data_IF_629371658982
#
_entry.id   IF_629371658982
#
_cell.length_a   1.000
_cell.length_b   1.000
_cell.length_c   1.000
_cell.angle_alpha   90.00
_cell.angle_beta   90.00
_cell.angle_gamma   90.00
#
_symmetry.space_group_name_H-M   'P 1'
#
loop_
_entity.id
_entity.type
_entity.pdbx_description
1 polymer ?
#
# COMPACT_ATOMS: atom_id res chain seq x y z
N UNK A 1 18.91 60.12 32.42
CA UNK A 1 19.17 60.55 32.01
C UNK A 1 18.51 61.07 30.33
N UNK A 2 18.67 62.45 30.08
CA UNK A 2 17.59 62.43 28.45
C UNK A 2 18.40 63.24 28.00
N UNK A 3 18.54 63.07 26.72
CA UNK A 3 19.58 63.94 25.86
C UNK A 3 18.75 63.81 24.38
N UNK A 4 18.39 65.20 23.72
CA UNK A 4 17.54 65.60 23.02
C UNK A 4 16.11 66.16 22.70
N UNK A 5 15.79 66.79 22.02
CA UNK A 5 14.67 67.54 22.15
C UNK A 5 13.77 66.78 22.21
N UNK A 6 12.38 67.12 23.24
CA UNK A 6 12.10 66.78 23.99
C UNK A 6 11.73 64.98 24.33
N UNK A 7 13.23 64.79 24.47
CA UNK A 7 13.32 63.32 24.85
C UNK A 7 13.38 63.42 26.69
N UNK A 8 12.62 61.97 26.68
CA UNK A 8 12.19 62.15 28.78
C UNK A 8 12.42 60.95 29.12
N UNK A 9 13.33 60.63 30.34
CA UNK A 9 13.75 59.48 30.93
C UNK A 9 13.38 59.64 32.44
N UNK A 10 11.89 59.29 32.79
CA UNK A 10 11.17 59.27 33.58
C UNK A 10 11.16 58.53 34.63
N UNK A 11 11.47 57.37 34.38
CA UNK A 11 11.91 56.28 35.27
C UNK A 11 13.57 56.72 35.99
N UNK A 12 13.42 55.64 37.31
CA UNK A 12 14.70 55.61 37.87
C UNK A 12 15.81 54.77 37.02
N UNK A 13 16.84 55.85 36.94
CA UNK A 13 18.30 55.14 36.25
C UNK A 13 17.85 55.21 34.98
N UNK A 14 16.78 55.68 34.20
CA UNK A 14 16.53 55.10 32.88
C UNK A 14 17.52 56.38 31.68
N UNK A 15 17.73 55.71 30.37
CA UNK A 15 17.91 56.21 29.45
C UNK A 15 17.43 56.75 28.27
N UNK A 16 17.01 58.21 27.99
CA UNK A 16 16.71 58.59 26.91
C UNK A 16 17.40 59.19 25.94
N UNK A 17 18.08 59.04 24.92
CA UNK A 17 18.88 59.64 23.68
C UNK A 17 18.04 59.18 22.88
N UNK A 18 17.82 60.65 21.88
CA UNK A 18 17.29 60.77 20.35
C UNK A 18 16.03 61.94 20.71
N UNK A 19 15.78 63.13 19.57
CA UNK A 19 14.22 63.70 19.76
C UNK A 19 13.51 62.59 20.16
N UNK A 20 12.20 63.31 20.81
CA UNK A 20 11.14 62.21 21.23
C UNK A 20 11.59 60.70 22.01
N UNK A 21 12.91 60.57 22.20
CA UNK A 21 12.71 59.38 22.98
C UNK A 21 12.50 59.35 24.30
N UNK A 22 11.47 58.20 24.84
CA UNK A 22 11.17 58.53 26.20
C UNK A 22 11.61 56.97 26.57
N UNK A 23 11.93 56.65 27.54
CA UNK A 23 12.59 55.91 29.06
C UNK A 23 11.43 55.53 30.49
N UNK A 24 10.45 55.24 29.99
CA UNK A 24 9.03 54.99 30.88
C UNK A 24 9.34 54.91 32.24
N UNK A 25 9.76 54.05 32.35
CA UNK A 25 10.08 53.27 34.09
C UNK A 25 11.39 52.70 34.25
N UNK A 26 12.05 51.85 35.52
CA UNK A 26 13.18 51.71 35.48
C UNK A 26 14.01 51.17 34.91
N UNK A 27 15.01 51.66 35.07
CA UNK A 27 16.69 50.74 34.01
C UNK A 27 15.95 50.64 32.68
N UNK A 28 15.30 51.26 32.19
CA UNK A 28 14.67 51.35 31.34
C UNK A 28 15.54 52.46 29.99
N UNK A 29 16.35 51.26 28.89
CA UNK A 29 17.00 52.65 27.83
C UNK A 29 16.55 52.63 26.85
N UNK A 30 15.83 54.08 25.98
CA UNK A 30 15.60 54.08 24.60
C UNK A 30 16.90 55.04 23.80
N UNK A 31 17.46 54.71 23.07
CA UNK A 31 17.96 55.04 22.03
C UNK A 31 17.34 55.23 20.53
N UNK A 32 17.55 56.65 19.98
CA UNK A 32 16.67 57.27 18.53
C UNK A 32 15.65 57.98 18.96
N UNK A 33 15.48 58.14 17.22
CA UNK A 33 14.27 59.31 17.19
C UNK A 33 13.10 58.15 17.77
N UNK A 34 12.24 58.88 18.45
CA UNK A 34 10.84 58.04 19.00
C UNK A 34 11.37 56.95 19.57
N UNK A 35 12.22 56.24 19.94
CA UNK A 35 12.27 55.14 20.14
C UNK A 35 11.55 54.99 21.54
N UNK A 36 11.05 54.23 22.09
CA UNK A 36 10.03 53.96 23.33
C UNK A 36 10.61 52.78 24.32
N UNK A 37 11.01 52.98 25.62
CA UNK A 37 11.17 51.87 26.34
C UNK A 37 10.15 52.06 28.03
N UNK A 38 9.07 51.31 27.46
CA UNK A 38 7.72 51.75 28.04
C UNK A 38 7.57 50.97 29.77
N UNK A 39 8.65 49.50 29.54
CA UNK A 39 8.75 48.61 30.87
C UNK A 39 9.60 48.57 31.49
N UNK A 40 9.70 47.98 32.83
CA UNK A 40 11.44 47.95 34.01
C UNK A 40 11.62 47.17 32.72
N UNK A 41 13.23 47.61 33.20
CA UNK A 41 14.24 47.23 32.21
C UNK A 41 14.09 46.48 30.74
N UNK A 42 13.12 47.47 30.26
CA UNK A 42 13.63 47.02 28.66
C UNK A 42 14.14 48.24 28.14
N UNK A 43 14.81 47.63 26.81
CA UNK A 43 15.81 48.06 26.06
C UNK A 43 15.39 48.70 24.53
N UNK A 44 15.06 49.48 23.87
CA UNK A 44 14.74 49.99 23.10
C UNK A 44 15.37 50.86 22.06
N UNK A 45 16.38 50.45 21.14
CA UNK A 45 17.37 50.79 20.26
C UNK A 45 16.90 51.04 19.00
N UNK A 46 16.59 52.32 18.37
CA UNK A 46 16.26 52.76 16.58
C UNK A 46 15.41 53.32 16.83
N UNK A 47 15.10 54.37 15.49
CA UNK A 47 14.03 54.85 15.18
C UNK A 47 12.60 54.75 14.84
N UNK A 48 12.14 54.80 16.41
CA UNK A 48 10.28 54.45 16.08
C UNK A 48 10.25 53.18 17.11
N UNK A 49 12.10 52.31 17.27
CA UNK A 49 11.92 51.01 18.44
C UNK A 49 10.86 50.89 19.45
N UNK A 50 10.41 49.95 19.69
CA UNK A 50 9.55 50.33 20.80
C UNK A 50 9.29 48.49 21.70
N UNK A 51 9.87 49.04 23.54
CA UNK A 51 10.05 47.66 24.01
C UNK A 51 9.32 47.85 24.84
N UNK A 52 8.01 47.89 24.97
CA UNK A 52 6.69 47.79 25.77
C UNK A 52 6.18 46.63 26.86
N UNK A 53 7.49 45.18 26.70
CA UNK A 53 7.05 44.56 27.78
C UNK A 53 8.68 44.20 29.37
N UNK A 54 8.25 43.93 29.91
CA UNK A 54 8.96 43.89 31.19
C UNK A 54 10.11 43.13 30.81
N UNK A 55 11.61 43.65 30.72
CA UNK A 55 12.92 42.98 30.38
C UNK A 55 12.47 42.77 28.84
N UNK A 56 12.05 43.65 28.34
CA UNK A 56 11.95 43.16 26.14
C UNK A 56 12.74 44.26 25.95
N UNK A 57 13.59 43.61 24.63
CA UNK A 57 14.49 44.18 23.95
C UNK A 57 14.22 44.57 22.52
N UNK A 58 13.63 45.35 22.14
CA UNK A 58 13.76 46.13 20.57
C UNK A 58 15.23 46.81 20.17
N UNK A 59 15.67 46.24 18.87
CA UNK A 59 16.82 46.61 18.21
C UNK A 59 16.45 46.67 16.85
N UNK A 60 16.49 48.14 16.22
CA UNK A 60 16.30 48.33 14.58
C UNK A 60 15.34 49.18 14.78
N UNK A 61 15.16 49.94 13.46
CA UNK A 61 13.86 50.89 13.25
C UNK A 61 12.55 50.51 13.33
N UNK A 62 11.55 50.77 14.14
CA UNK A 62 10.31 50.24 14.17
C UNK A 62 10.38 48.81 14.54
N UNK A 63 11.42 48.63 15.37
CA UNK A 63 11.20 47.23 16.29
C UNK A 63 10.19 47.24 17.56
N UNK A 64 9.53 46.22 17.49
CA UNK A 64 8.04 46.27 18.64
C UNK A 64 8.42 44.83 19.65
N UNK A 65 8.86 44.84 20.42
CA UNK A 65 8.86 43.71 21.63
C UNK A 65 7.70 44.36 22.83
N UNK A 66 6.58 43.30 22.37
CA UNK A 66 5.70 44.13 23.64
C UNK A 66 5.21 42.78 24.55
N UNK A 67 5.88 41.43 24.18
CA UNK A 67 5.55 40.82 25.76
C UNK A 67 6.83 41.06 27.14
N UNK A 68 6.43 40.28 27.59
CA UNK A 68 7.38 39.72 29.37
C UNK A 68 8.66 38.91 28.35
N UNK A 69 9.95 39.92 29.00
CA UNK A 69 10.84 39.16 28.02
C UNK A 69 10.85 38.96 26.71
N UNK A 70 10.27 39.70 25.47
CA UNK A 70 10.04 39.63 24.41
C UNK A 70 11.45 40.12 23.68
N UNK A 71 11.72 39.59 22.67
CA UNK A 71 13.14 39.99 21.95
C UNK A 71 12.55 40.50 20.73
N UNK A 72 12.81 41.55 20.11
CA UNK A 72 12.66 41.87 18.36
C UNK A 72 13.51 43.00 17.44
N UNK A 73 14.51 42.34 17.04
CA UNK A 73 15.58 42.36 16.27
C UNK A 73 15.70 42.55 14.42
N UNK A 74 15.62 43.58 14.14
CA UNK A 74 15.29 44.08 12.96
C UNK A 74 14.32 44.75 12.59
N UNK A 75 14.33 45.39 11.14
CA UNK A 75 13.38 47.01 11.02
C UNK A 75 12.23 46.33 10.91
N UNK A 76 11.12 46.53 11.37
CA UNK A 76 9.60 46.26 11.64
C UNK A 76 9.80 44.94 12.16
N UNK A 77 10.46 44.38 13.15
CA UNK A 77 10.13 42.85 13.68
C UNK A 77 8.67 42.80 14.97
N UNK A 78 8.51 41.90 15.21
CA UNK A 78 7.66 41.92 16.29
C UNK A 78 7.37 41.14 16.52
N UNK A 79 7.44 41.16 18.55
CA UNK A 79 7.31 39.97 19.24
C UNK A 79 6.30 40.21 20.04
N UNK A 80 5.24 39.83 19.96
CA UNK A 80 3.86 40.26 20.85
C UNK A 80 3.72 39.32 22.37
N UNK A 81 4.37 38.42 22.09
CA UNK A 81 3.98 37.35 23.30
C UNK A 81 4.96 37.46 24.78
N UNK A 82 4.66 36.74 25.80
CA UNK A 82 6.03 36.36 26.72
C UNK A 82 6.89 35.07 26.27
N UNK A 83 8.41 35.71 26.22
CA UNK A 83 9.32 35.08 25.27
C UNK A 83 9.27 34.71 24.27
N UNK A 84 8.02 35.56 23.44
CA UNK A 84 8.81 35.66 22.02
C UNK A 84 9.96 36.02 21.69
N UNK A 85 10.37 35.57 20.37
CA UNK A 85 11.57 36.29 20.05
C UNK A 85 11.12 36.48 18.20
N UNK A 86 11.54 37.75 18.15
CA UNK A 86 11.52 37.53 16.14
C UNK A 86 12.91 38.42 15.92
N UNK A 87 13.57 37.49 14.94
CA UNK A 87 15.40 38.08 14.77
C UNK A 87 14.30 37.76 12.65
N UNK A 88 14.67 39.29 12.99
CA UNK A 88 14.96 39.76 11.08
C UNK A 88 14.09 40.33 10.38
N UNK A 89 14.44 41.60 9.59
CA UNK A 89 13.86 42.19 9.01
C UNK A 89 12.15 41.67 8.57
N UNK A 90 10.74 42.15 9.21
CA UNK A 90 9.51 42.01 9.17
C UNK A 90 9.38 40.46 9.98
N UNK A 91 10.22 40.05 10.34
CA UNK A 91 10.15 38.94 11.43
C UNK A 91 8.78 38.66 12.68
N UNK A 92 7.84 37.85 12.95
CA UNK A 92 6.72 38.05 14.11
C UNK A 92 6.72 36.69 14.84
N UNK A 93 7.07 37.01 15.75
CA UNK A 93 6.36 35.93 16.71
C UNK A 93 5.26 36.64 17.12
N UNK A 94 4.16 36.34 17.15
CA UNK A 94 2.92 36.40 18.07
C UNK A 94 2.47 35.36 19.29
N UNK A 95 3.56 34.87 19.79
CA UNK A 95 3.38 33.12 20.09
C UNK A 95 4.25 33.34 21.48
N UNK A 96 3.40 32.43 22.67
CA UNK A 96 4.20 32.81 23.63
C UNK A 96 5.27 31.11 23.30
N UNK A 97 6.81 31.64 23.96
CA UNK A 97 8.04 30.86 23.62
C UNK A 97 7.95 30.81 22.47
N UNK A 98 7.02 31.73 21.14
CA UNK A 98 7.24 31.53 19.74
C UNK A 98 9.08 31.80 18.97
N UNK A 99 9.57 31.43 18.29
CA UNK A 99 11.27 32.04 17.97
C UNK A 99 10.95 31.69 16.47
N UNK A 100 10.54 33.04 15.52
CA UNK A 100 10.80 33.57 14.69
C UNK A 100 12.02 34.16 13.72
N UNK A 101 13.04 33.32 13.61
CA UNK A 101 14.15 33.94 12.81
C UNK A 101 14.52 33.91 11.12
N UNK A 102 14.41 34.79 10.95
CA UNK A 102 14.87 35.01 9.33
C UNK A 102 13.89 36.04 8.98
N UNK A 103 14.03 36.90 7.80
CA UNK A 103 13.21 38.23 6.96
C UNK A 103 12.04 37.28 6.83
N UNK A 104 10.80 37.90 7.31
CA UNK A 104 9.43 37.85 6.90
C UNK A 104 8.91 36.28 7.93
N UNK A 105 10.34 35.54 8.73
CA UNK A 105 9.74 34.69 9.40
C UNK A 105 8.52 35.05 10.63
N UNK A 106 7.67 34.05 10.29
CA UNK A 106 6.60 34.16 11.45
C UNK A 106 6.08 32.67 12.27
N UNK A 107 5.79 33.08 13.22
CA UNK A 107 5.44 32.13 14.36
C UNK A 107 4.21 32.66 14.76
N UNK A 108 2.63 31.91 14.72
CA UNK A 108 1.61 32.03 15.42
C UNK A 108 1.02 31.52 16.62
N UNK A 109 1.43 30.42 16.95
CA UNK A 109 0.60 29.88 18.08
C UNK A 109 1.98 29.20 19.14
N UNK A 110 1.43 28.77 20.25
CA UNK A 110 2.50 28.88 21.06
C UNK A 110 3.70 27.72 21.10
N UNK A 111 5.24 28.06 21.50
CA UNK A 111 5.85 26.97 21.26
C UNK A 111 6.47 27.13 19.85
N UNK A 112 5.54 26.93 18.52
CA UNK A 112 6.35 27.30 17.61
C UNK A 112 7.60 27.54 17.05
N UNK A 113 8.56 27.12 15.95
CA UNK A 113 9.32 27.89 16.08
C UNK A 113 9.79 27.88 14.55
N UNK A 114 10.39 29.25 13.49
CA UNK A 114 10.17 29.31 12.19
C UNK A 114 11.40 29.77 12.14
N UNK A 115 12.47 28.70 11.44
CA UNK A 115 13.63 29.29 10.96
C UNK A 115 14.34 29.42 9.68
N UNK A 116 14.57 30.38 9.16
CA UNK A 116 14.87 30.80 7.87
C UNK A 116 14.10 31.79 7.18
N UNK A 117 14.17 32.76 5.52
CA UNK A 117 13.73 33.37 5.49
C UNK A 117 12.28 33.01 4.85
N UNK A 118 10.86 34.15 5.22
CA UNK A 118 9.83 33.04 4.74
C UNK A 118 9.09 32.09 5.76
N UNK A 119 10.14 31.36 6.79
CA UNK A 119 9.30 30.12 7.03
C UNK A 119 8.50 30.54 8.24
N UNK A 120 7.40 29.50 8.61
CA UNK A 120 6.16 29.66 8.95
C UNK A 120 5.84 28.67 9.55
N UNK A 121 5.65 28.82 11.20
CA UNK A 121 5.24 27.95 11.87
C UNK A 121 3.77 28.37 12.34
N UNK A 122 2.95 27.43 11.84
CA UNK A 122 1.11 28.02 12.18
C UNK A 122 0.48 27.58 13.17
N UNK A 123 1.05 26.54 13.48
CA UNK A 123 0.51 25.86 14.79
C UNK A 123 0.88 25.63 16.38
N UNK A 124 0.64 24.94 17.00
CA UNK A 124 1.69 24.57 18.10
C UNK A 124 2.55 24.08 18.16
N UNK A 125 3.48 24.32 19.28
CA UNK A 125 4.70 23.16 18.85
C UNK A 125 4.94 22.71 17.56
N UNK A 126 5.01 23.56 16.53
CA UNK A 126 5.27 23.60 15.03
C UNK A 126 6.39 23.99 14.73
N UNK A 127 7.14 23.39 14.00
CA UNK A 127 8.94 23.54 13.31
C UNK A 127 8.99 23.70 11.69
N UNK A 128 9.47 25.06 11.53
CA UNK A 128 9.54 25.35 9.98
C UNK A 128 10.62 25.84 10.10
N UNK A 129 11.84 24.80 9.42
CA UNK A 129 13.46 25.05 9.25
C UNK A 129 13.72 25.05 7.71
N UNK A 130 13.64 26.02 6.97
CA UNK A 130 13.96 26.35 5.69
C UNK A 130 14.14 27.84 5.13
N UNK A 131 14.04 28.04 4.03
CA UNK A 131 13.28 29.46 2.90
C UNK A 131 12.36 28.54 2.44
N UNK A 132 10.95 29.38 3.08
CA UNK A 132 9.70 29.25 3.30
C UNK A 132 8.68 27.28 3.25
N UNK A 133 9.79 26.99 4.77
CA UNK A 133 9.14 25.88 5.24
C UNK A 133 7.90 26.58 5.79
N UNK A 134 6.75 25.74 5.89
CA UNK A 134 5.63 25.73 6.21
C UNK A 134 5.42 24.28 7.23
N UNK A 135 4.96 24.70 8.46
CA UNK A 135 4.71 23.79 9.67
C UNK A 135 3.47 23.91 9.73
N UNK A 136 1.97 23.42 8.97
CA UNK A 136 0.40 23.63 9.17
C UNK A 136 -0.19 22.51 9.92
N UNK A 137 0.64 21.68 10.78
CA UNK A 137 -0.12 20.76 11.93
C UNK A 137 0.49 21.07 13.25
N UNK A 138 -0.23 20.81 14.30
CA UNK A 138 -0.04 20.33 15.61
C UNK A 138 1.80 19.69 15.64
N UNK A 139 2.38 20.00 16.81
CA UNK A 139 3.73 19.20 16.97
C UNK A 139 4.13 19.00 15.54
N UNK A 140 3.74 19.38 14.41
CA UNK A 140 4.78 18.77 12.75
C UNK A 140 5.91 19.97 12.91
N UNK A 141 7.06 19.03 12.25
CA UNK A 141 7.77 19.22 11.44
C UNK A 141 8.10 19.99 10.24
N UNK A 142 8.50 20.93 9.27
CA UNK A 142 8.60 21.39 8.01
C UNK A 142 10.42 21.87 7.67
N UNK A 143 10.95 20.47 7.65
CA UNK A 143 12.78 20.81 7.40
C UNK A 143 13.18 20.57 6.22
N UNK A 144 13.66 21.40 5.37
CA UNK A 144 14.22 22.15 3.95
C UNK A 144 13.51 23.05 3.85
N UNK A 145 13.92 23.56 2.17
CA UNK A 145 13.27 24.65 1.61
C UNK A 145 12.06 24.13 0.82
N UNK A 146 10.94 24.86 1.00
CA UNK A 146 9.80 24.81 0.65
C UNK A 146 8.86 23.84 0.79
N UNK A 147 9.90 23.01 1.83
CA UNK A 147 8.88 21.60 2.48
C UNK A 147 7.87 22.18 3.19
N UNK A 148 6.72 21.39 3.14
CA UNK A 148 5.51 21.92 3.90
C UNK A 148 5.17 20.45 4.84
N UNK A 149 4.83 20.94 5.87
CA UNK A 149 4.11 19.56 6.82
C UNK A 149 2.47 19.72 7.46
N UNK A 150 1.69 19.08 6.56
CA UNK A 150 0.36 19.24 6.26
C UNK A 150 -0.04 17.97 6.46
N UNK A 151 0.29 16.74 6.98
CA UNK A 151 -0.30 15.48 7.21
C UNK A 151 -1.02 15.73 8.44
N UNK A 152 -2.29 15.63 8.75
CA UNK A 152 -2.35 15.23 10.32
C UNK A 152 -2.33 13.64 10.65
N UNK A 153 -2.38 13.45 12.06
CA UNK A 153 -2.89 11.90 12.78
C UNK A 153 -4.14 11.65 12.01
N UNK A 154 -3.87 10.41 12.14
CA UNK A 154 -5.70 9.71 12.16
C UNK A 154 -5.74 9.47 10.76
N UNK A 155 -4.58 9.86 9.75
CA UNK A 155 -4.81 9.08 8.12
C UNK A 155 -4.81 7.70 8.03
N UNK A 156 -5.45 7.32 7.71
CA UNK A 156 -5.86 5.72 7.30
C UNK A 156 -4.80 5.66 5.97
N UNK A 157 -3.94 3.98 6.57
CA UNK A 157 -3.05 4.15 5.12
C UNK A 157 -3.94 3.36 3.52
N UNK A 158 -3.50 3.31 2.75
CA UNK A 158 -4.00 2.87 1.34
C UNK A 158 -3.81 1.26 1.26
N UNK A 159 -4.68 0.29 1.55
CA UNK A 159 -4.91 -1.02 1.14
C UNK A 159 -5.10 -1.69 -0.42
N UNK A 160 -4.22 -2.14 -0.57
CA UNK A 160 -3.90 -2.87 -2.00
C UNK A 160 -4.52 -4.26 -2.09
N UNK A 161 -5.54 -4.55 -1.60
CA UNK A 161 -6.32 -5.86 -1.49
C UNK A 161 -7.87 -5.38 -2.22
N UNK A 162 -8.09 -4.36 -1.20
CA UNK A 162 -9.53 -3.47 -1.58
C UNK A 162 -9.58 -2.28 -2.64
N UNK A 163 -8.31 -1.51 -2.93
CA UNK A 163 -7.65 -0.12 -3.70
C UNK A 163 -8.19 0.68 -3.49
N UNK A 164 -8.58 0.62 -1.92
CA UNK A 164 -9.20 2.00 -0.83
C UNK A 164 -8.59 1.86 0.11
N UNK A 165 -9.26 3.13 0.99
CA UNK A 165 -8.76 3.43 2.41
C UNK A 165 -8.60 1.99 3.40
N UNK A 166 -7.64 2.12 3.83
CA UNK A 166 -7.66 0.91 5.10
C UNK A 166 -9.01 0.73 5.79
N UNK A 167 -9.58 -0.39 6.26
CA UNK A 167 -10.84 0.06 7.29
C UNK A 167 -10.11 -0.41 8.64
N UNK A 168 -8.66 -1.10 8.93
CA UNK A 168 -8.06 -1.90 9.62
C UNK A 168 -7.96 -0.59 10.50
N UNK A 169 -8.37 -0.60 11.96
CA UNK A 169 -8.18 0.74 13.05
C UNK A 169 -6.51 0.61 13.42
N UNK A 170 -5.96 -0.78 13.69
CA UNK A 170 -4.29 -0.93 14.34
C UNK A 170 -3.83 0.11 13.92
N UNK A 171 -2.73 0.41 14.84
CA UNK A 171 -1.30 1.64 14.67
C UNK A 171 -0.91 1.27 12.90
N UNK A 172 -0.50 -0.14 12.25
CA UNK A 172 -0.21 -0.35 11.39
C UNK A 172 -0.74 0.00 10.58
N UNK A 173 -1.92 0.47 10.11
CA UNK A 173 -2.71 1.27 9.40
C UNK A 173 -3.90 2.39 9.30
N UNK A 174 -3.54 3.19 10.95
CA UNK A 174 -4.09 4.33 10.59
C UNK A 174 -2.68 5.17 11.91
N UNK A 175 -2.04 5.99 11.15
CA UNK A 175 -1.16 7.00 11.97
C UNK A 175 -1.57 7.57 13.21
N UNK A 176 -0.97 7.57 14.02
CA UNK A 176 -0.97 8.01 15.47
C UNK A 176 -0.86 9.49 15.63
N UNK A 177 0.53 9.55 14.73
CA UNK A 177 1.12 10.94 14.58
C UNK A 177 0.98 11.28 12.86
N UNK A 178 1.53 12.63 12.64
CA UNK A 178 1.59 13.31 11.52
C UNK A 178 2.70 12.61 10.29
N UNK A 179 2.87 12.91 9.14
CA UNK A 179 3.05 12.11 8.35
C UNK A 179 4.75 12.71 8.10
N UNK A 180 5.37 11.70 8.20
CA UNK A 180 7.14 11.75 7.70
C UNK A 180 6.64 11.57 5.78
N UNK A 181 6.43 12.87 5.59
CA UNK A 181 6.95 13.40 4.11
C UNK A 181 8.55 13.76 3.76
N UNK A 182 9.09 12.41 2.93
CA UNK A 182 10.15 12.38 2.31
C UNK A 182 10.08 13.50 1.10
N UNK A 183 9.04 13.52 0.20
CA UNK A 183 9.02 14.27 -0.92
C UNK A 183 7.86 14.92 -1.32
N UNK A 184 7.69 14.81 -2.46
CA UNK A 184 6.49 15.82 -3.30
C UNK A 184 6.18 14.65 -3.87
N UNK A 185 4.80 15.18 -4.52
CA UNK A 185 3.64 14.19 -5.68
C UNK A 185 5.01 13.91 -7.14
N UNK A 186 6.04 15.12 -7.35
CA UNK A 186 6.43 15.25 -8.57
C UNK A 186 8.18 15.10 -8.32
N UNK A 187 8.66 14.78 -6.79
CA UNK A 187 9.74 14.74 -6.66
C UNK A 187 9.58 13.50 -5.26
N UNK A 188 10.56 12.35 -5.39
CA UNK A 188 11.01 11.60 -4.55
C UNK A 188 12.13 11.51 -3.85
N UNK A 189 12.69 11.06 -3.11
CA UNK A 189 13.74 10.35 -2.51
C UNK A 189 14.00 8.94 -2.40
N UNK A 190 15.03 8.97 -2.50
CA UNK A 190 15.63 7.03 -1.66
C UNK A 190 15.56 7.16 -0.09
N UNK A 191 14.97 6.11 0.58
CA UNK A 191 15.54 6.07 2.23
C UNK A 191 16.71 4.95 2.33
N UNK A 192 17.61 4.77 1.88
CA UNK A 192 18.91 3.86 1.87
C UNK A 192 19.20 3.78 3.61
N UNK A 193 20.21 2.75 3.34
CA UNK A 193 20.84 2.16 5.09
C UNK A 193 19.26 1.51 5.52
N UNK A 194 18.52 1.43 5.36
CA UNK A 194 17.16 0.60 6.36
C UNK A 194 17.72 -0.81 6.16
N UNK A 195 18.04 -0.66 7.82
CA UNK A 195 17.72 -2.52 8.66
C UNK A 195 16.38 -3.41 7.94
N UNK A 196 16.34 -4.40 8.03
CA UNK A 196 15.50 -4.93 8.11
C UNK A 196 14.32 -5.38 9.14
N UNK A 197 13.03 -4.36 8.74
CA UNK A 197 11.83 -4.53 9.44
C UNK A 197 11.50 -5.74 10.31
N UNK A 198 11.13 -5.67 11.85
CA UNK A 198 10.56 -6.96 12.52
C UNK A 198 9.28 -6.51 12.80
N UNK A 199 9.04 -5.46 13.39
CA UNK A 199 7.16 -5.63 13.64
C UNK A 199 6.36 -4.79 12.31
N UNK A 200 5.57 -5.18 12.57
CA UNK A 200 4.57 -4.49 11.23
C UNK A 200 4.08 -3.19 11.47
N UNK A 201 4.98 -2.18 12.24
CA UNK A 201 5.00 -0.76 11.64
C UNK A 201 6.16 -0.34 10.88
N UNK A 202 7.61 -1.44 11.30
CA UNK A 202 8.64 -1.16 10.64
C UNK A 202 8.95 -0.85 8.70
N UNK A 203 9.91 0.46 8.64
CA UNK A 203 10.06 0.02 7.12
C UNK A 203 10.24 -1.09 6.73
N UNK A 204 10.38 -1.75 5.39
CA UNK A 204 10.35 -2.91 4.82
C UNK A 204 11.74 -2.75 3.74
N UNK A 205 12.72 -3.14 3.92
CA UNK A 205 13.94 -2.92 3.05
C UNK A 205 13.95 -3.89 1.51
N UNK A 206 14.76 -3.91 0.79
CA UNK A 206 14.74 -4.20 -0.89
C UNK A 206 15.21 -5.85 -0.49
N UNK A 207 16.00 -6.17 0.69
CA UNK A 207 16.41 -7.64 0.67
C UNK A 207 15.40 -8.32 1.23
N UNK A 208 14.55 -7.73 2.24
CA UNK A 208 13.14 -8.17 2.49
C UNK A 208 12.23 -9.02 1.28
N UNK A 209 12.11 -8.05 0.33
CA UNK A 209 11.36 -7.90 -0.79
C UNK A 209 11.39 -8.93 -1.90
N UNK A 210 13.36 -8.98 -1.75
CA UNK A 210 13.49 -10.05 -2.97
C UNK A 210 13.83 -11.41 -1.87
N UNK A 211 13.71 -11.82 -0.69
CA UNK A 211 13.37 -12.65 0.11
C UNK A 211 11.82 -13.47 -0.11
N UNK A 212 11.14 -12.23 -0.03
CA UNK A 212 9.63 -12.77 -0.50
C UNK A 212 9.53 -13.08 -1.56
N UNK A 213 9.81 -12.50 -2.88
CA UNK A 213 9.70 -12.24 -3.96
C UNK A 213 10.23 -14.08 -4.24
N UNK A 214 11.51 -14.91 -3.74
CA UNK A 214 12.12 -15.83 -4.04
C UNK A 214 11.67 -17.18 -3.55
N UNK A 215 10.57 -16.59 -2.52
CA UNK A 215 9.55 -17.94 -1.51
C UNK A 215 8.47 -18.24 -2.43
N UNK A 216 8.07 -16.75 -3.08
CA UNK A 216 6.44 -16.71 -3.98
C UNK A 216 7.04 -17.70 -5.42
N UNK A 217 7.97 -17.32 -5.45
CA UNK A 217 8.92 -17.80 -6.83
C UNK A 217 8.96 -19.70 -6.89
N UNK A 218 9.62 -19.91 -5.51
CA UNK A 218 9.47 -21.30 -4.99
C UNK A 218 8.49 -22.17 -4.84
N UNK A 219 7.11 -21.56 -4.26
CA UNK A 219 6.19 -21.99 -3.87
C UNK A 219 5.04 -22.01 -5.44
N UNK A 220 5.35 -21.39 -6.22
CA UNK A 220 4.63 -21.24 -7.56
C UNK A 220 5.61 -22.61 -8.20
N UNK A 221 6.91 -22.77 -8.78
CA UNK A 221 7.74 -23.66 -8.63
C UNK A 221 6.96 -25.61 -8.42
N UNK A 222 6.96 -25.55 -7.29
CA UNK A 222 5.97 -26.40 -6.46
C UNK A 222 5.05 -26.76 -7.23
N UNK A 223 4.07 -25.85 -7.14
CA UNK A 223 2.48 -26.02 -7.89
C UNK A 223 2.65 -26.73 -8.91
N UNK A 224 3.38 -25.83 -9.59
CA UNK A 224 3.64 -26.08 -11.23
C UNK A 224 3.82 -27.40 -11.17
N UNK A 225 4.75 -28.28 -10.44
CA UNK A 225 5.52 -29.72 -10.72
C UNK A 225 4.49 -30.51 -9.99
N UNK A 226 3.58 -30.13 -9.01
CA UNK A 226 2.79 -31.06 -8.66
C UNK A 226 1.26 -30.91 -9.95
N UNK A 227 0.80 -30.08 -10.46
CA UNK A 227 0.00 -30.04 -11.55
C UNK A 227 0.07 -30.88 -13.03
N UNK A 228 1.89 -30.62 -13.03
CA UNK A 228 2.57 -31.46 -14.12
C UNK A 228 2.47 -33.13 -13.82
N UNK A 229 2.72 -33.39 -12.46
CA UNK A 229 2.67 -34.79 -12.08
C UNK A 229 1.13 -35.20 -12.07
N UNK A 230 0.44 -34.66 -11.92
CA UNK A 230 -1.53 -34.66 -11.51
C UNK A 230 -1.84 -35.12 -13.44
N UNK A 231 -1.32 -34.20 -13.97
CA UNK A 231 -1.60 -34.22 -15.93
C UNK A 231 -1.00 -35.72 -16.22
N UNK A 232 -0.19 -35.88 -15.75
CA UNK A 232 0.85 -37.12 -15.93
C UNK A 232 0.21 -38.45 -15.53
N UNK A 233 -0.20 -38.14 -14.25
CA UNK A 233 -1.19 -39.95 -13.98
C UNK A 233 -2.66 -39.48 -14.42
N UNK A 234 -2.86 -38.65 -14.72
CA UNK A 234 -4.60 -38.52 -15.43
C UNK A 234 -4.37 -38.88 -16.84
N UNK A 235 -3.12 -38.84 -17.94
CA UNK A 235 -2.89 -39.18 -18.99
C UNK A 235 -2.72 -40.78 -19.30
N UNK A 236 -1.76 -40.88 -18.17
CA UNK A 236 -1.53 -42.55 -18.39
C UNK A 236 -2.66 -43.29 -17.72
N UNK A 237 -4.05 -43.01 -16.85
CA UNK A 237 -5.37 -43.32 -16.41
C UNK A 237 -5.73 -43.58 -17.76
N UNK A 238 -6.14 -42.22 -18.86
CA UNK A 238 -6.67 -42.11 -19.75
C UNK A 238 -6.36 -43.02 -20.92
N UNK A 239 -4.53 -43.28 -20.90
CA UNK A 239 -4.16 -44.11 -21.77
C UNK A 239 -5.02 -45.52 -21.66
N UNK A 240 -4.99 -46.14 -20.28
CA UNK A 240 -5.22 -47.21 -19.86
C UNK A 240 -6.31 -47.89 -19.98
N UNK A 241 -7.45 -46.76 -19.54
CA UNK A 241 -8.74 -47.23 -20.03
C UNK A 241 -9.07 -46.90 -21.29
N UNK A 242 -8.46 -45.90 -22.11
CA UNK A 242 -8.42 -46.22 -23.98
C UNK A 242 -8.40 -47.78 -24.66
N UNK A 243 -6.98 -48.21 -23.91
CA UNK A 243 -6.32 -49.46 -24.32
C UNK A 243 -7.45 -50.54 -23.88
N UNK A 244 -7.80 -50.35 -22.75
CA UNK A 244 -8.82 -51.51 -21.89
C UNK A 244 -10.31 -51.52 -23.23
N UNK A 245 -10.47 -49.84 -23.97
CA UNK A 245 -11.78 -49.70 -24.48
C UNK A 245 -11.33 -50.51 -25.56
N UNK A 246 -10.29 -50.29 -26.31
CA UNK A 246 -10.22 -50.34 -27.88
C UNK A 246 -10.30 -52.27 -27.60
N UNK A 247 -9.15 -52.99 -26.92
CA UNK A 247 -9.42 -53.80 -26.53
C UNK A 247 -10.91 -54.64 -26.59
N UNK A 248 -12.08 -54.23 -25.63
CA UNK A 248 -12.93 -54.95 -25.38
C UNK A 248 -14.06 -54.49 -26.87
N UNK A 249 -13.67 -53.56 -27.52
CA UNK A 249 -14.34 -53.41 -28.83
C UNK A 249 -13.85 -54.07 -29.58
N UNK A 250 -12.78 -54.62 -30.20
CA UNK A 250 -12.26 -55.54 -30.98
C UNK A 250 -12.61 -56.72 -30.71
N UNK A 251 -12.35 -57.22 -29.49
CA UNK A 251 -12.77 -58.62 -28.69
C UNK A 251 -14.61 -58.80 -29.25
N UNK A 252 -15.40 -57.71 -28.69
CA UNK A 252 -16.55 -57.28 -29.59
C UNK A 252 -16.53 -57.97 -30.91
N UNK A 253 -16.08 -56.74 -31.77
CA UNK A 253 -15.84 -57.17 -33.23
C UNK A 253 -15.65 -58.65 -33.78
N UNK A 254 -14.55 -59.35 -33.02
CA UNK A 254 -14.05 -60.61 -33.15
C UNK A 254 -15.48 -61.92 -33.05
N UNK A 255 -15.87 -61.23 -31.90
CA UNK A 255 -17.07 -62.56 -31.48
C UNK A 255 -18.41 -62.08 -32.44
N UNK A 256 -18.82 -60.83 -32.71
CA UNK A 256 -19.45 -60.45 -33.79
C UNK A 256 -19.20 -61.36 -35.35
N UNK A 257 -17.82 -61.11 -35.50
CA UNK A 257 -17.29 -62.18 -36.81
C UNK A 257 -17.54 -63.56 -36.35
N UNK A 258 -17.58 -64.51 -35.39
CA UNK A 258 -17.27 -65.73 -35.02
C UNK A 258 -19.15 -65.95 -35.20
N UNK A 259 -19.96 -65.20 -34.71
CA UNK A 259 -21.35 -65.31 -34.75
C UNK A 259 -21.40 -65.81 -36.51
N UNK A 260 -21.36 -64.75 -37.25
CA UNK A 260 -21.38 -64.46 -38.59
C UNK A 260 -20.78 -65.75 -39.35
N UNK A 261 -20.02 -66.10 -38.75
CA UNK A 261 -19.02 -67.97 -39.29
C UNK A 261 -19.93 -69.16 -38.90
N UNK A 262 -21.10 -68.90 -38.06
CA UNK A 262 -22.31 -70.21 -37.96
C UNK A 262 -22.46 -70.84 -38.97
N UNK A 263 -22.68 -71.95 -38.72
CA UNK A 263 -23.12 -72.83 -40.08
C UNK A 263 -24.71 -73.05 -39.69
N UNK A 264 -25.42 -73.34 -40.44
CA UNK A 264 -26.80 -73.06 -40.35
C UNK A 264 -27.24 -74.55 -40.97
N UNK A 265 -28.14 -75.25 -40.47
CA UNK A 265 -29.79 -76.32 -40.79
C UNK A 265 -29.89 -76.22 -42.24
N UNK A 266 -29.83 -77.21 -43.05
CA UNK A 266 -30.08 -76.19 -44.46
C UNK A 266 -31.55 -77.49 -45.28
N UNK A 267 -31.46 -78.33 -44.27
CA UNK A 267 -32.94 -79.77 -44.74
C UNK A 267 -33.78 -79.82 -43.75
N UNK A 268 -35.04 -79.77 -44.40
CA UNK A 268 -36.17 -80.18 -43.55
C UNK A 268 -36.39 -81.16 -42.41
N UNK A 269 -36.35 -80.72 -41.39
CA UNK A 269 -36.68 -81.04 -40.04
C UNK A 269 -35.04 -81.46 -39.33
N UNK A 270 -34.08 -80.78 -39.69
CA UNK A 270 -32.27 -80.87 -39.47
C UNK A 270 -32.54 -80.06 -38.55
N UNK A 271 -31.34 -80.50 -37.28
CA UNK A 271 -30.73 -79.80 -36.53
C UNK A 271 -29.51 -79.36 -36.95
N UNK A 272 -29.00 -78.11 -36.54
CA UNK A 272 -27.85 -78.21 -36.56
C UNK A 272 -27.19 -77.49 -35.27
N UNK A 273 -25.82 -77.84 -35.05
CA UNK A 273 -24.98 -77.49 -33.98
C UNK A 273 -23.83 -76.88 -34.37
N UNK A 274 -23.39 -75.68 -34.45
CA UNK A 274 -22.30 -75.21 -35.18
C UNK A 274 -21.18 -74.39 -34.01
N UNK A 275 -19.81 -74.31 -33.92
CA UNK A 275 -18.86 -74.15 -33.10
C UNK A 275 -18.22 -72.76 -34.20
N UNK A 276 -18.21 -71.86 -33.82
CA UNK A 276 -17.24 -70.79 -34.85
C UNK A 276 -16.45 -69.60 -34.39
N UNK A 277 -14.76 -69.78 -34.89
CA UNK A 277 -14.42 -68.23 -33.73
C UNK A 277 -14.17 -67.57 -34.98
N UNK A 278 -13.62 -66.07 -34.19
CA UNK A 278 -13.25 -65.17 -34.75
C UNK A 278 -11.97 -64.37 -34.66
N UNK A 279 -11.37 -63.60 -35.42
CA UNK A 279 -10.34 -62.86 -35.54
C UNK A 279 -10.08 -61.43 -35.73
N UNK A 280 -9.97 -60.42 -34.98
CA UNK A 280 -10.30 -58.87 -35.15
C UNK A 280 -8.77 -58.47 -34.56
N UNK A 281 -8.25 -58.21 -35.62
CA UNK A 281 -6.70 -57.18 -35.42
C UNK A 281 -6.10 -58.14 -33.78
N UNK A 282 -6.06 -59.21 -33.83
CA UNK A 282 -5.29 -60.23 -32.97
C UNK A 282 -6.33 -60.33 -31.49
N UNK A 283 -7.37 -60.22 -31.18
CA UNK A 283 -8.05 -60.61 -30.85
C UNK A 283 -8.99 -62.09 -31.29
N UNK A 284 -9.21 -62.71 -30.26
CA UNK A 284 -10.45 -63.56 -30.38
C UNK A 284 -11.70 -63.75 -30.19
N UNK A 285 -12.79 -63.88 -30.85
CA UNK A 285 -14.14 -64.39 -30.03
C UNK A 285 -14.24 -65.74 -30.79
N UNK A 286 -15.53 -66.12 -29.90
CA UNK A 286 -16.44 -67.56 -29.95
C UNK A 286 -17.46 -67.66 -30.08
N UNK A 287 -18.10 -67.86 -30.72
CA UNK A 287 -19.55 -68.77 -30.94
C UNK A 287 -19.96 -69.71 -30.98
N UNK A 288 -21.05 -70.46 -30.31
CA UNK A 288 -21.97 -71.45 -30.57
C UNK A 288 -23.16 -70.92 -30.87
N UNK A 289 -23.71 -72.09 -32.29
CA UNK A 289 -24.83 -71.83 -32.69
C UNK A 289 -25.44 -73.33 -32.82
N UNK A 290 -27.05 -72.87 -32.23
CA UNK A 290 -28.17 -74.02 -32.41
C UNK A 290 -29.04 -73.58 -33.94
N UNK A 291 -29.46 -74.52 -35.00
CA UNK A 291 -30.41 -73.67 -35.84
C UNK A 291 -31.17 -75.49 -36.13
N UNK A 292 -32.12 -74.93 -36.40
CA UNK A 292 -33.41 -75.79 -36.69
C UNK A 292 -34.32 -75.63 -37.77
N UNK A 293 -34.22 -76.20 -38.65
CA UNK A 293 -35.53 -76.04 -39.53
C UNK A 293 -36.80 -77.00 -39.49
N UNK A 294 -38.17 -76.19 -39.62
CA UNK A 294 -39.21 -76.80 -39.59
C UNK A 294 -39.45 -77.90 -39.98
N UNK A 295 -40.02 -79.24 -39.66
CA UNK A 295 -40.13 -80.63 -40.24
C UNK A 295 -40.79 -80.09 -41.67
N UNK A 296 -41.52 -79.29 -41.77
CA UNK A 296 -42.35 -78.34 -43.17
C UNK A 296 -41.46 -77.73 -44.45
N UNK A 297 -40.17 -77.36 -43.79
CA UNK A 297 -39.10 -76.81 -44.57
C UNK A 297 -39.40 -75.21 -44.43
N UNK A 298 -40.46 -74.60 -43.99
CA UNK A 298 -40.50 -73.48 -44.06
C UNK A 298 -40.18 -72.42 -43.44
N UNK A 299 -39.57 -72.90 -42.11
CA UNK A 299 -38.94 -72.31 -41.29
C UNK A 299 -37.62 -72.03 -40.69
N UNK A 300 -36.65 -71.28 -40.44
CA UNK A 300 -35.41 -71.80 -39.49
C UNK A 300 -35.22 -70.40 -38.76
N UNK A 301 -35.15 -71.34 -37.72
CA UNK A 301 -34.97 -70.43 -36.16
C UNK A 301 -33.12 -70.77 -35.76
N UNK A 302 -32.81 -69.67 -35.50
CA UNK A 302 -31.19 -69.66 -35.27
C UNK A 302 -31.03 -68.86 -33.64
N UNK A 303 -30.27 -69.38 -32.86
CA UNK A 303 -29.98 -68.68 -31.55
C UNK A 303 -28.28 -69.07 -31.71
N UNK A 304 -27.97 -68.14 -31.38
CA UNK A 304 -26.13 -68.27 -30.63
C UNK A 304 -25.68 -67.09 -29.54
N UNK A 305 -25.28 -68.35 -28.69
CA UNK A 305 -24.15 -67.35 -27.64
C UNK A 305 -22.98 -67.23 -27.93
N UNK A 306 -22.10 -65.98 -27.88
CA UNK A 306 -20.95 -65.70 -28.02
C UNK A 306 -20.21 -65.32 -26.70
N UNK A 307 -18.72 -65.63 -26.38
CA UNK A 307 -18.16 -65.13 -25.98
C UNK A 307 -16.89 -64.53 -26.79
N UNK A 308 -16.07 -63.49 -26.17
CA UNK A 308 -15.22 -62.74 -26.21
C UNK A 308 -14.11 -62.64 -25.24
N UNK A 309 -12.97 -63.31 -25.77
CA UNK A 309 -11.17 -63.59 -24.67
C UNK A 309 -11.17 -62.63 -23.39
N UNK A 310 -11.66 -61.65 -24.17
CA UNK A 310 -10.88 -60.13 -22.81
C UNK A 310 -12.68 -59.46 -22.33
N UNK A 311 -13.85 -60.54 -21.94
CA UNK A 311 -14.56 -60.15 -21.30
C UNK A 311 -16.13 -59.63 -21.92
N UNK A 312 -16.89 -60.19 -21.84
CA UNK A 312 -18.38 -60.10 -22.32
C UNK A 312 -18.50 -61.24 -23.18
N UNK A 313 -20.13 -61.25 -22.45
CA UNK A 313 -20.49 -62.51 -23.42
C UNK A 313 -22.40 -61.81 -24.17
N UNK A 314 -22.64 -62.63 -24.93
CA UNK A 314 -23.47 -61.98 -25.78
C UNK A 314 -24.15 -63.03 -26.41
N UNK A 315 -25.87 -62.67 -26.40
CA UNK A 315 -26.37 -63.65 -27.30
C UNK A 315 -27.42 -62.96 -28.48
N UNK A 316 -27.80 -63.56 -29.56
CA UNK A 316 -28.47 -63.53 -30.68
C UNK A 316 -29.52 -64.50 -30.85
N UNK A 317 -31.01 -64.03 -31.70
CA UNK A 317 -31.35 -65.07 -31.83
C UNK A 317 -32.13 -64.69 -32.82
N UNK A 318 -32.47 -65.55 -33.93
CA UNK A 318 -33.87 -65.17 -35.11
C UNK A 318 -34.41 -65.84 -35.42
N UNK A 319 -35.42 -65.61 -36.58
CA UNK A 319 -36.69 -66.68 -36.99
C UNK A 319 -36.32 -66.10 -38.50
N UNK A 320 -36.64 -67.11 -39.28
CA UNK A 320 -36.70 -66.49 -40.82
C UNK A 320 -37.23 -67.65 -41.47
N UNK A 321 -38.40 -67.37 -42.44
CA UNK A 321 -39.66 -67.86 -42.92
C UNK A 321 -38.87 -67.99 -44.41
N UNK A 322 -39.31 -69.46 -44.95
CA UNK A 322 -38.62 -69.91 -45.63
C UNK A 322 -39.52 -70.41 -47.03
N UNK A 323 -39.53 -69.42 -48.20
CA UNK A 323 -40.46 -69.79 -49.13
C UNK A 323 -40.27 -70.53 -50.70
#
# INVERSE_FOLDING_TARGET
MAVGLMSQATGLRSIAVGESAKAGDIDAVAFGRGSEANALSSTAVGDRAKANGTQAVALASAAEANGYQAVAVGTRAVAEETNSVALGVESSSTALNGLAAGTRARVRKSGGTALGAGAAAFEEKSAALGYKAEARQQNSVALGTDSVADTAAGVAGHDFATGAASTETGKAWVSTLGAVSVGSEQNSRQITNVAAGKEDTDAVNVAQVKSLARQTQSSLAAAESNHQTQIAALRNEAKVRMDKLEERADSGSAAAIAVGSLGQAYQPGQGAVSVASGIWRGKSGYAVGISKVSASGKWLVKGSAVGAAKGGAGGGASVTYLW
#
